data_IF_971994383609
#
_entry.id   IF_971994383609
#
_cell.length_a   1.000
_cell.length_b   1.000
_cell.length_c   1.000
_cell.angle_alpha   90.00
_cell.angle_beta   90.00
_cell.angle_gamma   90.00
#
_symmetry.space_group_name_H-M   'P 1'
#
loop_
_entity.id
_entity.type
_entity.pdbx_description
1 polymer ?
#
# COMPACT_ATOMS: atom_id res chain seq x y z
N UNK A 1 -25.11 -10.19 -25.19
CA UNK A 1 -24.71 -11.23 -25.98
C UNK A 1 -25.82 -11.94 -26.86
N UNK A 2 -25.72 -12.38 -27.86
CA UNK A 2 -26.58 -13.32 -29.26
C UNK A 2 -26.83 -14.63 -28.68
N UNK A 3 -27.40 -15.39 -28.22
CA UNK A 3 -27.88 -16.72 -27.91
C UNK A 3 -29.06 -17.54 -28.45
N UNK A 4 -29.17 -18.11 -29.35
CA UNK A 4 -30.00 -18.57 -30.58
C UNK A 4 -30.37 -17.33 -31.19
N UNK A 5 -29.77 -16.88 -31.29
CA UNK A 5 -30.47 -15.23 -32.61
C UNK A 5 -31.30 -14.26 -31.64
N UNK A 6 -31.50 -14.56 -30.34
CA UNK A 6 -32.34 -13.50 -29.65
C UNK A 6 -31.30 -13.08 -28.75
N UNK A 7 -31.48 -10.75 -28.44
CA UNK A 7 -30.46 -11.03 -27.36
C UNK A 7 -30.56 -11.21 -25.95
N UNK A 8 -29.36 -11.29 -25.35
CA UNK A 8 -29.31 -11.85 -24.04
C UNK A 8 -28.80 -10.55 -23.21
N UNK A 9 -29.40 -10.72 -22.24
CA UNK A 9 -28.63 -9.53 -20.67
C UNK A 9 -27.22 -10.98 -20.61
N UNK A 10 -26.02 -10.02 -20.83
CA UNK A 10 -25.35 -10.57 -20.04
C UNK A 10 -25.13 -10.53 -18.42
N UNK A 11 -25.27 -11.39 -17.23
CA UNK A 11 -25.30 -11.32 -16.19
C UNK A 11 -24.29 -10.45 -15.61
N UNK A 12 -24.78 -10.05 -14.63
CA UNK A 12 -23.86 -8.99 -13.76
C UNK A 12 -23.16 -9.55 -13.40
N UNK A 13 -21.50 -8.59 -12.77
CA UNK A 13 -20.44 -8.86 -12.54
C UNK A 13 -20.78 -9.05 -10.41
N UNK A 14 -19.98 -9.91 -10.38
CA UNK A 14 -19.43 -10.66 -8.87
C UNK A 14 -18.08 -10.33 -8.97
N UNK A 15 -17.56 -9.97 -7.56
CA UNK A 15 -16.62 -9.27 -6.72
C UNK A 15 -15.36 -10.96 -7.28
N UNK A 16 -14.64 -11.20 -7.54
CA UNK A 16 -13.70 -12.01 -7.60
C UNK A 16 -12.43 -11.96 -6.09
N UNK A 17 -13.06 -12.66 -5.11
CA UNK A 17 -12.58 -12.75 -3.76
C UNK A 17 -13.21 -11.35 -2.85
N UNK A 18 -12.74 -12.05 -1.23
CA UNK A 18 -13.31 -10.35 -0.56
C UNK A 18 -12.58 -9.41 -0.15
N UNK A 19 -11.65 -9.30 -0.90
CA UNK A 19 -10.72 -8.52 -0.22
C UNK A 19 -9.92 -7.25 -1.63
N UNK A 20 -10.03 -5.69 -1.34
CA UNK A 20 -9.67 -5.39 -2.58
C UNK A 20 -8.10 -5.11 -2.42
N UNK A 21 -8.01 -4.65 -3.23
CA UNK A 21 -6.87 -4.48 -3.72
C UNK A 21 -6.03 -3.10 -3.71
N UNK A 22 -4.25 -2.98 -3.17
CA UNK A 22 -4.19 -1.76 -2.91
C UNK A 22 -4.15 -1.26 -3.93
N UNK A 23 -4.49 -0.13 -4.72
CA UNK A 23 -4.15 0.41 -5.48
C UNK A 23 -4.77 0.03 -7.01
N UNK A 24 -4.04 0.34 -8.23
CA UNK A 24 -5.41 -0.01 -9.31
C UNK A 24 -4.15 -1.17 -9.99
N UNK A 25 -5.23 -2.13 -10.71
CA UNK A 25 -4.22 -3.11 -11.38
C UNK A 25 -4.11 -2.75 -12.79
N UNK A 26 -3.10 -2.86 -13.05
CA UNK A 26 -2.01 -2.58 -14.71
C UNK A 26 -2.04 -3.51 -15.08
N UNK A 27 -1.59 -4.85 -14.26
CA UNK A 27 -0.93 -5.79 -15.67
C UNK A 27 -1.68 -7.08 -14.56
N UNK A 28 -1.40 -7.73 -15.93
CA UNK A 28 -2.51 -9.41 -14.93
C UNK A 28 -1.50 -10.39 -15.77
N UNK A 29 -0.89 -11.56 -15.28
CA UNK A 29 0.10 -12.32 -15.94
C UNK A 29 -0.57 -13.79 -14.83
N UNK A 30 -0.96 -14.86 -15.94
CA UNK A 30 -1.01 -15.83 -15.18
C UNK A 30 -0.33 -17.25 -15.94
N UNK A 31 0.66 -17.72 -14.67
CA UNK A 31 0.83 -18.90 -14.95
C UNK A 31 0.64 -20.31 -14.28
N UNK A 32 1.76 -21.25 -14.10
CA UNK A 32 1.19 -22.55 -13.53
C UNK A 32 2.74 -23.21 -12.76
N UNK A 33 2.42 -23.48 -11.98
CA UNK A 33 3.49 -23.71 -11.06
C UNK A 33 4.48 -25.26 -11.11
N UNK A 34 5.23 -25.81 -11.11
CA UNK A 34 5.64 -27.21 -11.30
C UNK A 34 4.96 -28.21 -10.40
N UNK A 35 4.16 -27.67 -9.89
CA UNK A 35 3.25 -28.56 -9.28
C UNK A 35 1.77 -28.54 -9.49
N UNK A 36 1.06 -28.23 -10.86
CA UNK A 36 0.32 -27.75 -12.02
C UNK A 36 -0.71 -26.61 -10.93
N UNK A 37 -0.52 -26.05 -9.41
CA UNK A 37 -1.42 -24.97 -9.50
C UNK A 37 -1.28 -23.89 -10.37
N UNK A 38 -2.14 -23.56 -10.48
CA UNK A 38 -2.59 -22.02 -11.63
C UNK A 38 -2.44 -20.53 -10.30
N UNK A 39 -1.91 -19.90 -10.79
CA UNK A 39 -1.64 -18.68 -10.04
C UNK A 39 -1.96 -17.36 -11.53
N UNK A 40 -2.19 -16.48 -10.80
CA UNK A 40 -2.33 -15.11 -11.59
C UNK A 40 -1.63 -13.80 -10.93
N UNK A 41 -0.30 -13.69 -11.26
CA UNK A 41 0.21 -12.18 -10.85
C UNK A 41 -0.20 -11.28 -10.95
N UNK A 42 -0.74 -10.25 -10.38
CA UNK A 42 -1.73 -9.08 -10.43
C UNK A 42 -0.64 -8.01 -10.13
N UNK A 43 -0.31 -7.21 -11.07
CA UNK A 43 0.48 -5.53 -10.98
C UNK A 43 -0.62 -5.00 -10.50
N UNK A 44 -0.66 -4.00 -9.30
CA UNK A 44 -1.30 -2.18 -9.19
C UNK A 44 0.09 -1.38 -9.77
N UNK A 45 -0.10 -0.65 -9.35
CA UNK A 45 0.73 0.66 -9.24
C UNK A 45 1.09 1.22 -7.80
N UNK A 46 0.82 0.24 -6.79
CA UNK A 46 1.17 0.45 -5.19
C UNK A 46 1.97 -1.71 -5.05
N UNK A 47 1.33 -2.36 -5.24
CA UNK A 47 1.85 -3.90 -4.88
C UNK A 47 1.64 -4.88 -5.88
N UNK A 48 2.45 -5.80 -5.64
CA UNK A 48 2.12 -6.90 -6.84
C UNK A 48 1.71 -8.08 -6.28
N UNK A 49 0.26 -8.79 -6.46
CA UNK A 49 -0.27 -9.85 -5.67
C UNK A 49 0.47 -10.90 -6.79
N UNK A 50 0.09 -12.52 -5.69
CA UNK A 50 -0.45 -13.47 -6.49
C UNK A 50 -1.75 -13.97 -5.81
N UNK A 51 -2.57 -14.81 -6.99
CA UNK A 51 -4.07 -15.28 -6.84
C UNK A 51 -3.89 -16.60 -6.91
N UNK A 52 -4.53 -17.01 -6.38
CA UNK A 52 -4.52 -18.95 -6.06
C UNK A 52 -5.40 -19.02 -5.42
N UNK A 53 -6.72 -20.03 -5.95
CA UNK A 53 -7.56 -20.82 -4.83
C UNK A 53 -8.37 -19.77 -4.38
N UNK A 54 -8.23 -18.67 -5.13
CA UNK A 54 -9.74 -17.48 -4.69
C UNK A 54 -9.34 -16.24 -3.56
N UNK A 55 -7.98 -16.46 -3.56
CA UNK A 55 -7.15 -15.53 -2.54
C UNK A 55 -6.09 -14.71 -3.53
N UNK A 56 -5.68 -13.40 -2.58
CA UNK A 56 -4.73 -12.73 -3.12
C UNK A 56 -3.70 -12.35 -1.87
N UNK A 57 -2.68 -13.12 -2.37
CA UNK A 57 -1.25 -12.93 -1.32
C UNK A 57 -0.04 -12.00 -2.34
N UNK A 58 0.06 -11.32 -1.31
CA UNK A 58 1.41 -10.02 -1.34
C UNK A 58 2.25 -10.87 -0.81
N UNK A 59 2.81 -10.47 -2.34
CA UNK A 59 4.37 -11.34 -2.90
C UNK A 59 4.89 -9.94 -3.11
N UNK A 60 4.49 -8.44 -2.75
CA UNK A 60 5.74 -7.27 -2.84
C UNK A 60 6.71 -7.49 -2.13
N UNK A 61 8.27 -7.17 -2.67
CA UNK A 61 9.60 -7.21 -2.04
C UNK A 61 9.29 -6.09 -0.90
N UNK A 62 10.07 -6.33 0.61
CA UNK A 62 9.95 -5.36 1.42
C UNK A 62 11.63 -5.23 1.83
N UNK A 63 11.53 -3.73 1.80
CA UNK A 63 12.74 -3.21 1.68
C UNK A 63 13.26 -2.96 3.31
N UNK A 64 12.43 -2.99 4.20
CA UNK A 64 13.02 -2.31 5.73
C UNK A 64 11.58 -3.52 6.38
N UNK A 65 12.09 -3.63 7.62
CA UNK A 65 11.39 -4.04 9.00
C UNK A 65 11.63 -3.58 10.30
N UNK A 66 10.80 -2.39 10.86
CA UNK A 66 11.06 -2.06 11.77
C UNK A 66 10.08 -2.23 13.07
N UNK A 67 10.45 -2.38 14.17
CA UNK A 67 9.69 -2.19 15.49
C UNK A 67 9.18 -1.18 15.88
N UNK A 68 8.24 -0.32 16.28
CA UNK A 68 8.18 0.71 16.55
C UNK A 68 7.74 0.80 18.06
N UNK A 69 7.79 1.88 18.94
CA UNK A 69 6.96 1.65 20.47
C UNK A 69 6.60 2.84 20.69
N UNK A 70 5.57 3.46 21.18
CA UNK A 70 5.05 4.52 21.26
C UNK A 70 5.04 5.41 19.98
N UNK A 71 5.22 5.19 19.02
CA UNK A 71 5.54 5.76 18.00
C UNK A 71 4.54 6.85 16.65
N UNK A 72 3.12 6.35 16.79
CA UNK A 72 1.89 6.80 16.36
C UNK A 72 1.19 7.93 17.18
N UNK A 73 1.20 8.61 16.61
CA UNK A 73 0.40 10.14 17.18
C UNK A 73 -0.02 10.69 16.53
N UNK A 74 -1.03 11.00 17.10
CA UNK A 74 -2.56 11.10 16.10
C UNK A 74 -3.14 12.75 16.54
N UNK A 75 -3.44 13.81 15.59
CA UNK A 75 -3.60 15.16 15.93
C UNK A 75 -4.61 15.55 16.23
N UNK A 76 -4.80 15.68 17.57
CA UNK A 76 -6.21 15.39 18.44
C UNK A 76 -6.98 17.20 18.10
N UNK A 77 -8.06 17.16 18.33
CA UNK A 77 -9.00 18.33 17.58
C UNK A 77 -8.63 19.70 18.85
N UNK A 78 -8.00 19.24 20.12
CA UNK A 78 -7.82 20.51 21.15
C UNK A 78 -6.17 20.60 21.37
N UNK A 79 -5.75 22.05 20.94
CA UNK A 79 -6.31 23.16 20.37
C UNK A 79 -6.37 23.21 19.03
N UNK A 80 -6.30 22.08 17.97
CA UNK A 80 -6.44 22.40 16.63
C UNK A 80 -7.36 21.81 15.92
N UNK A 81 -7.64 22.21 15.00
CA UNK A 81 -8.49 21.62 14.25
C UNK A 81 -8.69 19.54 14.04
N UNK A 82 -9.40 19.29 13.50
CA UNK A 82 -9.30 17.32 13.78
C UNK A 82 -8.71 17.52 12.24
N UNK A 83 -7.61 16.53 12.33
CA UNK A 83 -7.46 15.96 11.32
C UNK A 83 -7.43 14.85 10.74
N UNK A 84 -7.02 13.96 9.85
CA UNK A 84 -7.11 12.42 8.76
C UNK A 84 -5.62 12.14 9.54
N UNK A 85 -4.93 12.80 9.89
CA UNK A 85 -3.12 12.63 9.75
C UNK A 85 -2.62 12.32 10.84
N UNK A 86 -1.57 11.12 10.85
CA UNK A 86 -1.22 10.10 11.78
C UNK A 86 0.00 10.43 11.43
N UNK A 87 0.60 10.84 12.37
CA UNK A 87 2.56 11.08 12.47
C UNK A 87 3.27 9.78 13.09
N UNK A 88 4.28 8.95 12.34
CA UNK A 88 5.01 8.01 12.82
C UNK A 88 6.30 8.29 12.91
N UNK A 89 6.33 8.60 14.21
CA UNK A 89 8.60 8.59 14.67
C UNK A 89 9.01 7.36 14.35
N UNK A 90 10.28 6.96 13.86
CA UNK A 90 10.92 6.35 13.65
C UNK A 90 12.48 6.53 14.96
N UNK A 91 13.30 5.69 15.70
CA UNK A 91 14.26 6.39 16.35
C UNK A 91 15.79 6.22 15.49
N UNK A 92 15.41 6.11 14.47
CA UNK A 92 16.91 6.76 13.76
C UNK A 92 16.31 7.01 12.30
N UNK A 93 16.98 7.17 10.96
CA UNK A 93 16.63 7.58 9.52
C UNK A 93 15.84 6.24 8.79
N UNK A 94 14.32 6.64 8.25
CA UNK A 94 13.77 5.56 7.93
C UNK A 94 13.74 5.51 6.53
N UNK A 95 14.79 6.27 5.68
CA UNK A 95 14.38 6.04 4.08
C UNK A 95 13.23 5.88 3.43
N UNK A 96 12.04 6.35 3.83
CA UNK A 96 10.93 6.49 3.24
C UNK A 96 10.54 7.63 2.29
N UNK A 97 9.86 7.48 1.42
CA UNK A 97 9.83 9.05 0.44
C UNK A 97 8.08 8.93 0.40
N UNK A 98 7.65 10.09 0.33
CA UNK A 98 6.17 10.70 -0.41
C UNK A 98 6.01 9.22 -1.35
N UNK A 99 4.51 9.20 -0.76
CA UNK A 99 4.06 7.86 -2.15
C UNK A 99 4.87 6.47 -1.66
N UNK A 100 5.50 5.94 -1.07
CA UNK A 100 5.77 4.89 -0.74
C UNK A 100 4.73 3.85 0.29
N UNK A 101 4.70 2.71 0.24
CA UNK A 101 3.68 2.04 0.89
C UNK A 101 4.54 1.46 1.98
N UNK A 102 3.82 1.56 3.18
CA UNK A 102 3.74 1.59 4.71
C UNK A 102 2.63 0.08 5.01
N UNK A 103 3.34 -0.75 5.61
CA UNK A 103 2.70 -1.79 6.27
C UNK A 103 2.48 -2.18 7.48
N UNK A 104 1.48 -1.93 7.97
CA UNK A 104 1.41 -1.59 9.81
C UNK A 104 0.94 -3.20 10.34
N UNK A 105 1.43 -4.17 11.86
CA UNK A 105 1.06 -4.87 11.72
C UNK A 105 1.41 -4.93 13.39
N UNK A 106 0.62 -5.98 13.69
CA UNK A 106 0.63 -5.98 15.38
C UNK A 106 0.28 -4.95 16.58
N UNK A 107 -0.53 -3.70 15.44
CA UNK A 107 -1.39 -3.01 16.64
C UNK A 107 -1.68 -3.29 17.81
N UNK A 108 -1.67 -2.50 19.28
CA UNK A 108 -2.08 -2.97 20.22
C UNK A 108 -3.34 -2.49 20.49
N UNK A 109 -3.18 -1.05 21.09
CA UNK A 109 -3.93 0.11 21.50
C UNK A 109 -3.49 1.10 20.76
N UNK A 110 -4.38 2.32 20.95
CA UNK A 110 -4.23 3.91 20.62
C UNK A 110 -5.19 4.69 21.51
N UNK A 111 -4.74 5.16 22.76
CA UNK A 111 -5.24 5.65 23.70
C UNK A 111 -6.05 7.02 23.91
N UNK A 112 -7.09 7.24 24.06
CA UNK A 112 -7.44 8.93 23.63
C UNK A 112 -7.74 9.10 22.14
N UNK A 113 -7.76 8.12 21.43
CA UNK A 113 -8.22 8.03 19.99
C UNK A 113 -9.45 7.56 19.66
N UNK A 114 -10.00 8.41 18.76
CA UNK A 114 -11.58 7.65 18.08
C UNK A 114 -10.52 6.36 17.28
N UNK A 115 -9.39 6.24 16.52
CA UNK A 115 -9.08 5.15 15.79
C UNK A 115 -9.08 3.70 17.00
N UNK A 116 -9.37 2.68 16.03
CA UNK A 116 -9.42 1.18 17.15
C UNK A 116 -7.80 1.13 16.21
N UNK A 117 -7.23 -0.54 17.38
CA UNK A 117 -6.23 -1.22 16.31
C UNK A 117 -6.44 -1.45 15.02
N UNK A 118 -8.08 -1.85 14.74
CA UNK A 118 -8.15 -2.74 13.53
C UNK A 118 -7.84 -1.39 12.40
N UNK A 119 -8.18 -0.52 12.97
CA UNK A 119 -7.51 1.15 11.82
C UNK A 119 -6.47 0.47 11.11
N UNK A 120 -5.46 0.54 11.68
CA UNK A 120 -4.23 0.36 11.06
C UNK A 120 -3.83 -1.28 11.13
N UNK A 121 -4.55 -2.42 12.14
CA UNK A 121 -3.29 -3.86 12.24
C UNK A 121 -3.79 -3.96 10.84
N UNK A 122 -2.99 -4.52 10.42
CA UNK A 122 -2.52 -5.47 8.91
C UNK A 122 -3.41 -4.71 7.76
N UNK A 123 -2.98 -3.67 7.96
CA UNK A 123 -3.34 -2.73 6.75
C UNK A 123 -2.13 -1.83 5.96
N UNK A 124 -2.33 -1.85 4.54
CA UNK A 124 -1.15 -1.04 3.79
C UNK A 124 -1.70 0.75 3.84
N UNK A 125 -0.50 1.34 3.58
CA UNK A 125 -1.24 3.06 3.73
C UNK A 125 0.20 3.58 3.00
N UNK A 126 -0.39 4.43 2.61
CA UNK A 126 0.72 5.44 1.21
C UNK A 126 0.85 6.80 2.88
N UNK A 127 2.14 6.82 2.51
CA UNK A 127 2.92 7.94 3.08
C UNK A 127 2.20 9.16 2.49
N UNK A 128 2.11 10.23 2.91
CA UNK A 128 1.52 11.30 2.90
C UNK A 128 2.70 12.13 2.19
N UNK A 129 3.52 12.48 3.21
CA UNK A 129 4.59 13.64 3.45
C UNK A 129 5.82 12.69 4.72
N UNK A 130 6.98 13.33 4.62
CA UNK A 130 8.23 12.93 5.19
C UNK A 130 8.45 14.44 5.24
N UNK A 131 8.07 14.39 7.02
CA UNK A 131 8.31 15.78 7.87
C UNK A 131 9.50 15.69 8.46
N UNK A 132 10.50 14.81 8.58
CA UNK A 132 12.21 14.86 9.00
C UNK A 132 12.46 13.33 8.56
N UNK A 133 13.89 13.34 8.59
CA UNK A 133 14.23 11.93 8.53
C UNK A 133 13.92 11.08 9.52
N UNK A 134 13.25 11.24 10.60
CA UNK A 134 13.00 10.39 11.49
C UNK A 134 11.12 10.29 11.67
N UNK A 135 10.24 11.05 10.82
CA UNK A 135 8.83 11.46 10.94
C UNK A 135 8.40 11.37 9.58
N UNK A 136 7.31 10.57 9.52
CA UNK A 136 6.68 10.16 8.11
C UNK A 136 4.80 10.55 8.77
N UNK A 137 4.27 10.98 7.94
CA UNK A 137 2.72 10.73 8.06
C UNK A 137 1.66 10.53 7.07
N UNK A 138 0.75 9.62 7.57
CA UNK A 138 -0.05 8.86 6.69
C UNK A 138 -1.38 9.37 6.87
N UNK A 139 -2.51 9.24 5.69
CA UNK A 139 -3.98 9.92 6.04
C UNK A 139 -4.57 8.51 6.14
N UNK A 140 -5.57 8.93 7.11
CA UNK A 140 -6.75 8.07 7.59
C UNK A 140 -7.62 8.41 7.09
N UNK A 141 -8.88 7.46 6.78
CA UNK A 141 -9.89 7.54 6.01
C UNK A 141 -10.92 8.49 6.77
N UNK A 142 -11.17 8.79 7.80
CA UNK A 142 -11.83 9.58 8.87
C UNK A 142 -11.09 10.36 10.03
N UNK A 143 -11.34 11.61 10.19
CA UNK A 143 -10.83 12.52 10.94
C UNK A 143 -10.91 11.97 12.34
N UNK A 144 -9.86 12.24 13.36
CA UNK A 144 -9.17 12.01 14.74
C UNK A 144 -10.22 13.59 14.96
N UNK A 145 -10.87 13.06 16.13
CA UNK A 145 -12.27 13.58 17.24
C UNK A 145 -11.81 13.74 18.79
N UNK A 146 -10.87 12.59 18.77
CA UNK A 146 -10.37 12.14 20.39
C UNK A 146 -9.14 13.63 20.88
N UNK A 147 -8.70 13.47 21.68
CA UNK A 147 -7.96 13.87 23.03
C UNK A 147 -5.74 14.29 22.33
N UNK A 148 -6.12 13.52 20.55
CA UNK A 148 -4.51 12.77 20.25
C UNK A 148 -4.36 12.25 21.19
N UNK A 149 -3.78 11.01 20.57
CA UNK A 149 -2.77 10.05 21.33
C UNK A 149 -1.36 9.62 21.21
N UNK A 150 -0.74 8.98 21.45
CA UNK A 150 -0.01 8.28 21.25
C UNK A 150 0.10 6.67 21.12
N UNK A 151 0.76 5.82 20.32
CA UNK A 151 0.49 4.19 20.68
C UNK A 151 1.58 3.68 22.09
N UNK A 152 1.08 2.98 22.36
CA UNK A 152 2.14 1.82 22.89
C UNK A 152 2.69 0.42 22.11
N UNK A 153 3.10 0.00 22.29
CA UNK A 153 3.75 -1.53 22.07
C UNK A 153 4.88 -1.25 21.19
N UNK A 154 4.77 -2.82 20.45
CA UNK A 154 5.93 -2.99 19.44
C UNK A 154 5.19 -3.08 17.93
N UNK A 155 4.87 -2.00 17.14
CA UNK A 155 4.38 -2.30 16.16
C UNK A 155 5.30 -2.32 15.51
N UNK A 156 4.79 -3.66 14.50
CA UNK A 156 5.98 -3.53 12.83
C UNK A 156 5.70 -2.66 12.18
N UNK A 157 6.14 -2.20 11.51
CA UNK A 157 6.33 -1.07 10.14
C UNK A 157 7.05 -1.61 8.97
N UNK A 158 6.71 -2.12 7.86
CA UNK A 158 7.20 -2.43 7.10
C UNK A 158 7.37 -1.49 5.81
N UNK A 159 8.08 -1.45 5.07
CA UNK A 159 8.61 -0.68 4.12
C UNK A 159 8.62 -1.60 3.12
N UNK A 160 7.82 -1.35 2.02
CA UNK A 160 7.95 -1.67 0.82
C UNK A 160 8.40 -1.06 -0.41
N UNK A 161 9.57 -1.97 -1.19
CA UNK A 161 10.19 -1.34 -2.47
C UNK A 161 9.30 -0.43 -3.11
N UNK A 162 9.43 0.34 -3.68
CA UNK A 162 8.78 1.82 -4.26
C UNK A 162 8.70 1.01 -5.62
N UNK A 163 7.46 0.42 -6.44
CA UNK A 163 7.18 -0.01 -7.41
C UNK A 163 7.69 0.92 -9.15
N UNK A 164 8.44 1.61 -8.72
CA UNK A 164 9.06 2.84 -9.69
C UNK A 164 8.33 4.26 -9.99
N UNK A 165 8.47 5.29 -10.55
CA UNK A 165 7.99 5.96 -10.93
C UNK A 165 6.63 5.67 -12.06
N UNK A 166 5.53 6.07 -11.72
CA UNK A 166 4.13 5.94 -12.64
C UNK A 166 4.53 6.79 -14.44
N UNK A 167 5.16 7.42 -14.58
CA UNK A 167 5.99 8.10 -15.44
C UNK A 167 7.63 8.85 -14.94
N UNK A 168 8.04 8.01 -15.49
CA UNK A 168 9.25 8.66 -15.59
C UNK A 168 9.62 9.02 -17.67
N UNK A 169 10.36 10.22 -18.04
CA UNK A 169 10.56 10.62 -18.89
C UNK A 169 11.85 8.98 -19.00
N UNK A 170 11.90 8.58 -20.35
CA UNK A 170 13.11 7.54 -20.52
C UNK A 170 13.06 6.18 -19.42
N UNK A 171 11.82 6.02 -18.86
CA UNK A 171 11.74 4.89 -18.37
C UNK A 171 11.73 3.59 -19.18
N UNK A 172 11.88 2.67 -18.96
CA UNK A 172 12.25 1.21 -19.90
C UNK A 172 10.95 0.81 -19.20
N UNK A 173 9.74 0.82 -19.62
CA UNK A 173 8.57 -0.06 -19.91
C UNK A 173 8.35 -1.10 -20.80
N UNK A 174 7.74 -2.07 -20.68
CA UNK A 174 7.12 -3.27 -22.00
C UNK A 174 6.80 -2.29 -22.96
N UNK A 175 7.43 -2.00 -23.96
CA UNK A 175 7.36 -1.12 -25.22
C UNK A 175 7.46 0.32 -25.03
N UNK A 176 8.38 0.73 -24.36
CA UNK A 176 8.60 1.98 -24.19
C UNK A 176 10.33 2.11 -24.33
N UNK A 177 11.01 2.92 -25.42
CA UNK A 177 12.21 3.22 -25.43
C UNK A 177 12.95 1.94 -26.71
N UNK A 178 14.31 1.95 -27.08
CA UNK A 178 15.01 0.79 -28.04
C UNK A 178 15.52 -0.22 -27.31
N UNK A 179 14.69 -1.24 -27.37
CA UNK A 179 15.19 -2.59 -27.22
C UNK A 179 17.06 -2.88 -27.60
N UNK A 180 17.10 -3.06 -25.90
CA UNK A 180 18.72 -2.58 -25.56
C UNK A 180 19.00 -1.20 -25.89
N UNK A 181 18.11 -0.55 -25.77
CA UNK A 181 19.26 0.58 -25.63
C UNK A 181 19.83 0.90 -23.87
N UNK A 182 20.58 1.50 -24.47
CA UNK A 182 21.31 1.94 -22.93
C UNK A 182 20.96 3.18 -22.88
N UNK A 183 20.32 3.63 -21.79
CA UNK A 183 20.03 4.94 -20.87
C UNK A 183 20.83 5.96 -21.58
N UNK A 184 20.67 7.10 -22.33
CA UNK A 184 21.32 8.03 -22.17
C UNK A 184 20.53 9.32 -21.90
N UNK A 185 20.58 9.65 -20.58
CA UNK A 185 20.18 10.05 -19.85
C UNK A 185 21.20 10.22 -18.19
N UNK A 186 22.29 11.50 -17.91
CA UNK A 186 22.73 11.14 -16.90
C UNK A 186 22.04 11.61 -16.42
N UNK A 187 22.09 11.24 -14.83
CA UNK A 187 21.40 11.44 -13.54
C UNK A 187 22.34 12.39 -13.13
N UNK A 188 22.33 13.61 -12.98
CA UNK A 188 22.93 14.45 -12.05
C UNK A 188 22.25 14.46 -11.18
#
# INVERSE_FOLDING_TARGET
>A
RFRYETPEKIGGWSQLGESKLTGAARSLHHFINNSQIKFAAIGTNRILYAYTGGIFYDIHPIKSTTTLTNAFTTAGTSPGPATAVVTITFGSSHGFTAGDIVYLDNFTAITGSNYSASDFDDKKFMVTSVESATEITITMPSVETGAGATTSGGIRVQHYYPVGPAQQLGAYGWGIGQWSGTVSGEVT
#
